data_IF_102940502117
#
_entry.id   IF_102940502117
#
_cell.length_a   1.000
_cell.length_b   1.000
_cell.length_c   1.000
_cell.angle_alpha   90.00
_cell.angle_beta   90.00
_cell.angle_gamma   90.00
#
_symmetry.space_group_name_H-M   'P 1'
#
loop_
_entity.id
_entity.type
_entity.pdbx_description
1 polymer ?
#
# COMPACT_ATOMS: atom_id res chain seq x y z
N UNK A 1 -11.96 -12.15 -23.54
CA UNK A 1 -10.22 -11.25 -23.68
C UNK A 1 -10.11 -10.55 -22.01
N UNK A 2 -11.16 -10.36 -21.36
CA UNK A 2 -11.35 -9.49 -20.43
C UNK A 2 -10.11 -10.00 -19.27
N UNK A 3 -9.67 -11.12 -18.78
CA UNK A 3 -9.04 -11.75 -17.92
C UNK A 3 -7.45 -11.22 -18.00
N UNK A 4 -7.25 -11.38 -19.08
CA UNK A 4 -5.56 -11.04 -19.34
C UNK A 4 -4.87 -9.80 -18.79
N UNK A 5 -6.19 -8.69 -19.25
CA UNK A 5 -5.77 -7.62 -18.62
C UNK A 5 -6.10 -7.04 -16.90
N UNK A 6 -7.27 -8.14 -16.82
CA UNK A 6 -6.78 -7.92 -14.99
C UNK A 6 -5.76 -8.79 -14.39
N UNK A 7 -5.34 -9.57 -14.38
CA UNK A 7 -4.66 -10.01 -14.12
C UNK A 7 -3.07 -9.19 -13.92
N UNK A 8 -2.56 -8.32 -15.21
CA UNK A 8 -1.47 -6.95 -15.53
C UNK A 8 -2.19 -6.37 -14.34
N UNK A 9 -3.47 -5.56 -14.17
CA UNK A 9 -3.84 -4.67 -13.46
C UNK A 9 -3.30 -5.11 -12.05
N UNK A 10 -3.84 -6.38 -11.45
CA UNK A 10 -3.65 -6.64 -10.12
C UNK A 10 -2.22 -7.06 -9.60
N UNK A 11 -1.34 -7.53 -10.97
CA UNK A 11 0.30 -7.31 -10.77
C UNK A 11 1.16 -6.45 -10.47
N UNK A 12 -0.04 -5.35 -11.30
CA UNK A 12 1.16 -3.87 -11.05
C UNK A 12 0.27 -3.25 -9.67
N UNK A 13 -0.91 -3.66 -9.68
CA UNK A 13 -1.13 -3.27 -7.57
C UNK A 13 -0.22 -3.86 -6.65
N UNK A 14 -0.33 -5.04 -6.88
CA UNK A 14 0.56 -6.06 -6.22
C UNK A 14 2.43 -4.96 -6.35
N UNK A 15 2.76 -4.77 -7.04
CA UNK A 15 4.01 -4.17 -7.18
C UNK A 15 4.11 -3.00 -6.37
N UNK A 16 3.25 -2.21 -6.71
CA UNK A 16 2.83 -1.20 -6.12
C UNK A 16 2.64 -0.90 -4.68
N UNK A 17 2.09 -2.16 -4.01
CA UNK A 17 1.96 -2.29 -2.14
C UNK A 17 2.83 -2.54 -1.85
N UNK A 18 3.84 -3.49 -2.78
CA UNK A 18 4.80 -3.73 -2.21
C UNK A 18 6.09 -2.32 -2.00
N UNK A 19 6.17 -1.95 -2.76
CA UNK A 19 7.06 -0.53 -3.18
C UNK A 19 6.25 0.30 -1.77
N UNK A 20 5.35 1.02 -1.89
CA UNK A 20 4.90 1.43 -0.67
C UNK A 20 5.48 1.00 0.68
N UNK A 21 4.78 -0.39 0.83
CA UNK A 21 5.16 -0.95 2.08
C UNK A 21 6.73 -1.27 2.53
N UNK A 22 7.99 -1.23 1.50
CA UNK A 22 9.36 -0.92 1.56
C UNK A 22 9.23 0.62 2.08
N UNK A 23 8.63 1.63 1.87
CA UNK A 23 8.87 2.88 2.35
C UNK A 23 8.40 2.95 3.85
N UNK A 24 7.79 1.90 4.22
CA UNK A 24 6.83 2.08 5.57
C UNK A 24 7.99 2.43 6.02
N UNK A 25 7.88 3.58 7.50
CA UNK A 25 9.31 3.58 8.44
C UNK A 25 8.45 2.69 9.22
N UNK A 26 8.51 1.82 9.77
CA UNK A 26 7.82 0.97 10.60
C UNK A 26 8.60 -0.05 11.22
N UNK A 27 8.88 -0.94 12.42
CA UNK A 27 9.66 -2.06 12.79
C UNK A 27 9.15 -2.79 12.62
N UNK A 28 8.01 -3.10 11.83
CA UNK A 28 6.83 -4.53 11.61
C UNK A 28 7.05 -4.49 9.89
N UNK A 29 7.39 -3.58 9.40
CA UNK A 29 7.35 -3.27 8.01
C UNK A 29 7.55 -4.58 7.29
N UNK A 30 8.62 -5.46 7.68
CA UNK A 30 8.67 -6.92 7.25
C UNK A 30 7.49 -7.74 7.64
N UNK A 31 7.13 -7.70 8.59
CA UNK A 31 6.10 -8.66 8.73
C UNK A 31 4.78 -8.05 7.84
N UNK A 32 4.40 -6.65 7.69
CA UNK A 32 3.41 -5.92 6.79
C UNK A 32 3.63 -6.86 5.21
N UNK A 33 5.14 -6.66 4.99
CA UNK A 33 4.95 -7.14 3.89
C UNK A 33 4.84 -8.67 3.37
N UNK A 34 5.07 -9.71 4.13
CA UNK A 34 4.79 -10.96 4.61
C UNK A 34 3.85 -11.29 4.31
N UNK A 35 2.82 -10.53 4.98
CA UNK A 35 1.46 -10.65 5.19
C UNK A 35 0.52 -10.51 3.86
N UNK A 36 1.21 -8.96 3.59
CA UNK A 36 0.64 -8.85 1.48
C UNK A 36 0.94 -10.13 0.67
N UNK A 37 2.16 -10.26 1.13
CA UNK A 37 2.72 -11.74 0.35
C UNK A 37 2.10 -12.79 0.20
N UNK A 38 1.60 -13.22 1.54
CA UNK A 38 0.94 -14.28 1.70
C UNK A 38 -0.46 -14.29 1.69
N UNK A 39 -1.62 -13.29 1.51
CA UNK A 39 -3.10 -13.22 1.09
C UNK A 39 -2.67 -12.78 0.09
N UNK A 40 -1.82 -12.44 -1.16
CA UNK A 40 -1.75 -12.43 -2.48
C UNK A 40 -1.47 -13.94 -3.32
N UNK A 41 -0.71 -15.08 -1.91
CA UNK A 41 -0.34 -16.21 -2.80
C UNK A 41 -1.41 -17.26 -2.56
N UNK A 42 -2.26 -16.77 -1.41
CA UNK A 42 -3.57 -17.31 -0.59
C UNK A 42 -4.63 -17.26 -1.79
N UNK A 43 -5.00 -15.82 -2.29
CA UNK A 43 -5.60 -15.72 -3.33
C UNK A 43 -5.77 -15.70 -4.49
N UNK A 44 -3.87 -16.15 -4.95
CA UNK A 44 -3.52 -16.65 -6.72
C UNK A 44 -4.80 -17.81 -7.32
N UNK A 45 -5.50 -18.58 -6.59
CA UNK A 45 -6.07 -19.48 -7.27
C UNK A 45 -7.63 -19.09 -7.08
N UNK A 46 -7.77 -18.23 -6.74
CA UNK A 46 -9.39 -17.34 -6.41
C UNK A 46 -9.43 -16.75 -7.77
N UNK A 47 -10.98 -17.62 -8.13
CA UNK A 47 -11.58 -17.73 -9.73
C UNK A 47 -12.83 -16.88 -9.48
N UNK A 48 -13.49 -16.72 -7.98
CA UNK A 48 -15.02 -16.43 -7.89
C UNK A 48 -14.49 -14.74 -8.49
N UNK A 49 -15.69 -14.40 -8.64
CA UNK A 49 -15.10 -12.53 -9.49
C UNK A 49 -15.52 -11.31 -8.26
N UNK A 50 -17.10 -12.09 -7.43
CA UNK A 50 -16.66 -11.02 -6.56
C UNK A 50 -15.80 -10.80 -5.48
N UNK A 51 -15.20 -12.29 -4.72
CA UNK A 51 -14.08 -12.32 -4.74
C UNK A 51 -13.25 -11.44 -4.98
N UNK A 52 -12.55 -11.77 -6.17
CA UNK A 52 -11.50 -11.00 -6.98
C UNK A 52 -11.49 -9.38 -6.67
N UNK A 53 -13.23 -9.30 -7.07
CA UNK A 53 -13.23 -7.20 -6.89
C UNK A 53 -13.26 -7.42 -5.50
N UNK A 54 -13.79 -7.74 -4.58
CA UNK A 54 -13.19 -7.45 -2.85
C UNK A 54 -12.14 -7.39 -2.39
N UNK A 55 -11.35 -8.44 -2.96
CA UNK A 55 -9.52 -8.00 -2.93
C UNK A 55 -9.13 -7.72 -3.23
N UNK A 56 -9.38 -6.90 -4.20
CA UNK A 56 -8.92 -5.78 -5.19
C UNK A 56 -9.26 -4.84 -4.60
N UNK A 57 -10.48 -4.20 -4.07
CA UNK A 57 -11.04 -2.74 -2.88
C UNK A 57 -10.02 -3.13 -1.96
N UNK A 58 -10.07 -3.68 -1.42
CA UNK A 58 -9.17 -3.79 0.00
C UNK A 58 -7.46 -3.26 0.04
N UNK A 59 -6.94 -4.02 -1.23
CA UNK A 59 -5.77 -3.98 -1.86
C UNK A 59 -5.42 -2.56 -2.10
N UNK A 60 -6.45 -1.58 -2.87
CA UNK A 60 -6.34 -0.78 -2.92
C UNK A 60 -6.55 0.16 -2.25
N UNK A 61 -7.16 0.13 -0.93
CA UNK A 61 -7.78 1.21 -0.17
C UNK A 61 -6.62 1.01 0.63
N UNK A 62 -5.50 0.04 0.72
CA UNK A 62 -4.39 -0.09 1.64
C UNK A 62 -3.41 0.64 0.57
N UNK A 63 -3.04 0.20 -0.18
CA UNK A 63 -2.10 1.38 -1.05
C UNK A 63 -2.44 2.56 -1.37
N UNK A 64 -3.85 3.01 -1.21
CA UNK A 64 -3.88 4.47 -0.41
C UNK A 64 -3.35 5.12 1.08
N UNK A 65 -4.04 4.36 1.51
CA UNK A 65 -3.54 4.22 2.85
C UNK A 65 -2.01 4.49 2.68
N UNK A 66 -1.20 3.81 2.68
CA UNK A 66 0.01 3.56 2.65
C UNK A 66 0.69 4.76 1.84
N UNK A 67 -0.03 5.24 0.59
CA UNK A 67 0.75 6.56 0.00
C UNK A 67 0.29 7.40 0.64
N UNK A 68 -0.94 7.68 1.23
CA UNK A 68 -1.37 9.22 2.07
C UNK A 68 0.12 8.98 3.36
N UNK A 69 0.37 8.04 4.01
CA UNK A 69 1.64 8.37 5.06
C UNK A 69 2.89 8.70 4.26
N UNK A 70 2.94 8.02 2.65
CA UNK A 70 4.53 8.54 2.04
C UNK A 70 4.06 10.00 1.34
N UNK A 71 2.84 10.66 1.17
CA UNK A 71 2.74 11.98 0.36
C UNK A 71 2.75 13.11 2.32
N UNK A 72 1.93 12.70 3.53
CA UNK A 72 2.84 13.29 4.18
C UNK A 72 4.06 13.68 4.37
N UNK A 73 5.08 12.54 4.33
CA UNK A 73 6.24 12.21 4.52
C UNK A 73 7.27 13.11 3.30
N UNK A 74 6.82 13.10 2.08
CA UNK A 74 6.99 14.37 1.27
C UNK A 74 7.33 15.97 1.71
N UNK A 75 5.54 15.85 2.19
CA UNK A 75 5.53 17.38 2.72
C UNK A 75 5.93 17.69 3.41
N UNK A 76 6.43 16.68 4.70
CA UNK A 76 6.97 17.10 6.61
C UNK A 76 8.97 17.64 6.01
N UNK A 77 9.13 16.93 4.89
CA UNK A 77 10.83 16.99 4.54
C UNK A 77 11.08 18.85 4.07
N UNK A 78 10.08 19.73 4.08
CA UNK A 78 10.59 20.98 4.32
C UNK A 78 9.87 22.05 5.10
N UNK A 79 9.37 21.31 6.12
CA UNK A 79 8.69 22.18 7.20
C UNK A 79 10.27 22.34 8.15
N UNK A 80 10.55 23.53 7.98
CA UNK A 80 11.26 24.42 8.78
C UNK A 80 10.08 24.48 9.93
N UNK A 81 10.36 23.55 10.77
CA UNK A 81 9.44 24.29 12.14
C UNK A 81 10.46 24.95 12.89
N UNK A 82 10.24 26.23 12.61
CA UNK A 82 10.19 27.25 13.80
C UNK A 82 9.71 27.11 14.72
N UNK A 83 9.88 26.20 16.01
CA UNK A 83 9.43 26.73 17.19
C UNK A 83 9.72 28.10 17.50
N UNK A 84 8.82 28.63 17.17
CA UNK A 84 9.23 30.47 18.12
C UNK A 84 8.81 30.22 19.33
N UNK A 85 9.92 30.08 20.30
CA UNK A 85 9.79 30.10 21.90
C UNK A 85 8.88 30.33 22.53
N UNK A 86 8.27 29.53 23.34
CA UNK A 86 7.86 30.15 24.77
C UNK A 86 8.48 31.57 25.22
N UNK A 87 7.21 32.17 25.25
CA UNK A 87 7.82 33.27 26.43
C UNK A 87 6.78 34.54 26.61
N UNK A 88 6.04 35.05 27.37
CA UNK A 88 5.02 35.99 27.42
C UNK A 88 3.94 35.72 28.46
#
# INVERSE_FOLDING_TARGET
MAAAGQQQSMLQLYRHILKAAKHFPSVKKHSIIKTIKDEFRENRALTDPEKVKQCRAVAERGLSDLQAYMGMQQQSGNMSITLKGATG
#
